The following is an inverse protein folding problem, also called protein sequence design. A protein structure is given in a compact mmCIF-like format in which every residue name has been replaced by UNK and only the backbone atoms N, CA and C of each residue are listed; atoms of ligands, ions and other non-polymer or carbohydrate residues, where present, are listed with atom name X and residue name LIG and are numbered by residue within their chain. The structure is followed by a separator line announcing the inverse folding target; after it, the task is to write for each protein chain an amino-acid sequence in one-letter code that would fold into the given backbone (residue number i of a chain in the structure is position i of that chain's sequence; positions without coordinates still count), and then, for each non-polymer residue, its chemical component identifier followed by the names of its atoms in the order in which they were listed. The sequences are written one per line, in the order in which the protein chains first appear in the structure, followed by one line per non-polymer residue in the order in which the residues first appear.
data_IF_535255266869
#
_entry.id   IF_535255266869
#
_cell.length_a   1.000
_cell.length_b   1.000
_cell.length_c   1.000
_cell.angle_alpha   90.00
_cell.angle_beta   90.00
_cell.angle_gamma   90.00
#
_symmetry.space_group_name_H-M   'P 1'
#
loop_
_entity.id
_entity.type
_entity.pdbx_description
1 polymer ?
#
# COMPACT_ATOMS: atom_id res chain seq x y z
N UNK A 1 7.88 -9.81 11.05
CA UNK A 1 7.60 -10.10 9.34
C UNK A 1 9.43 -8.82 9.01
N UNK A 2 9.77 -7.91 9.67
CA UNK A 2 10.06 -7.47 9.17
C UNK A 2 12.52 -7.73 8.95
N UNK A 3 12.08 -8.20 10.09
CA UNK A 3 13.66 -9.28 10.52
C UNK A 3 13.84 -10.32 9.09
N UNK A 4 12.32 -10.53 8.57
CA UNK A 4 13.03 -11.63 7.66
C UNK A 4 13.20 -10.69 5.99
N UNK A 5 12.42 -9.96 6.03
CA UNK A 5 13.01 -8.74 4.90
C UNK A 5 14.53 -8.47 4.82
N UNK A 6 14.73 -7.39 6.00
CA UNK A 6 16.32 -7.55 6.49
C UNK A 6 17.19 -8.46 6.02
N UNK A 7 17.16 -9.29 6.38
CA UNK A 7 17.74 -10.76 6.35
C UNK A 7 18.12 -11.17 4.91
N UNK A 8 16.80 -10.63 4.03
CA UNK A 8 16.55 -11.37 2.59
C UNK A 8 17.57 -9.99 1.90
N UNK A 9 17.79 -8.92 2.26
CA UNK A 9 18.69 -7.77 1.85
C UNK A 9 19.92 -8.41 2.19
N UNK A 10 20.36 -8.47 3.30
CA UNK A 10 21.46 -9.00 3.91
C UNK A 10 22.46 -10.21 3.06
N UNK A 11 20.96 -10.95 2.98
CA UNK A 11 21.59 -12.41 1.83
C UNK A 11 22.17 -11.90 0.73
N UNK A 12 21.38 -11.34 -0.67
CA UNK A 12 21.62 -10.50 -1.57
C UNK A 12 22.99 -9.45 -1.24
N UNK A 13 23.08 -8.88 -0.36
CA UNK A 13 24.11 -7.83 -0.26
C UNK A 13 25.67 -8.72 -0.20
N UNK A 14 25.34 -10.03 0.57
CA UNK A 14 26.55 -11.12 1.02
C UNK A 14 26.60 -11.87 -0.36
N UNK A 15 25.90 -12.09 -1.29
CA UNK A 15 25.90 -13.41 -2.54
C UNK A 15 27.24 -12.90 -3.41
N UNK A 16 27.92 -11.36 -3.65
CA UNK A 16 28.82 -10.99 -4.62
C UNK A 16 28.20 -10.53 -5.86
N UNK A 17 27.00 -11.05 -6.00
CA UNK A 17 26.01 -10.47 -7.81
C UNK A 17 25.03 -9.42 -7.35
N UNK A 18 25.15 -9.43 -8.71
CA UNK A 18 24.91 -8.04 -8.82
C UNK A 18 22.90 -7.82 -8.74
N UNK A 19 22.56 -7.28 -7.78
CA UNK A 19 21.05 -7.28 -6.85
C UNK A 19 20.61 -6.29 -7.30
N UNK A 20 19.36 -5.89 -7.04
CA UNK A 20 18.53 -5.11 -6.98
C UNK A 20 17.23 -5.23 -5.93
N UNK A 21 17.25 -4.56 -5.03
CA UNK A 21 16.13 -5.08 -3.74
C UNK A 21 15.51 -3.78 -3.88
N UNK A 22 13.53 -4.29 -4.35
CA UNK A 22 12.54 -3.04 -4.36
C UNK A 22 12.29 -3.21 -2.42
N UNK A 23 12.35 -1.66 -1.94
CA UNK A 23 11.43 -1.39 -1.15
C UNK A 23 9.89 -0.94 -1.39
N UNK A 24 8.74 -1.43 -1.42
CA UNK A 24 7.74 -0.67 -1.77
C UNK A 24 6.89 -0.28 -1.07
N UNK A 25 6.11 1.09 -0.98
CA UNK A 25 5.12 1.53 -0.26
C UNK A 25 4.10 0.79 -0.23
N UNK A 26 2.60 0.80 0.01
CA UNK A 26 1.44 -0.09 -0.01
C UNK A 26 1.27 -0.20 -1.18
N UNK A 27 1.68 -1.17 -1.90
CA UNK A 27 0.81 -1.24 -3.75
C UNK A 27 -0.67 -1.19 -3.25
N UNK A 28 -1.57 -0.31 -4.44
CA UNK A 28 -2.40 -0.45 -4.31
C UNK A 28 -3.18 -1.30 -5.84
N UNK A 29 -4.00 -1.86 -5.83
CA UNK A 29 -4.84 -2.44 -7.29
C UNK A 29 -5.53 -3.44 -7.19
N UNK A 30 -6.37 -3.64 -7.89
CA UNK A 30 -6.72 -5.08 -8.23
C UNK A 30 -6.54 -6.35 -7.45
N UNK A 31 -7.70 -6.71 -6.62
CA UNK A 31 -7.27 -7.89 -5.53
C UNK A 31 -6.90 -7.62 -4.12
N UNK A 32 -6.34 -6.65 -4.46
CA UNK A 32 -6.11 -6.05 -2.64
C UNK A 32 -7.12 -6.36 -1.99
N UNK A 33 -7.34 -7.13 -1.24
CA UNK A 33 -8.11 -7.58 0.31
C UNK A 33 -7.56 -7.32 1.69
N UNK A 34 -6.64 -6.98 2.07
CA UNK A 34 -5.96 -6.80 3.06
C UNK A 34 -5.90 -5.16 3.70
N UNK A 35 -6.07 -4.42 4.96
CA UNK A 35 -5.74 -3.18 4.77
C UNK A 35 -6.96 -2.74 4.76
N UNK A 36 -6.72 -0.91 4.90
CA UNK A 36 -7.41 -0.36 5.27
C UNK A 36 -8.83 -0.10 4.20
N UNK A 37 -8.52 0.01 3.27
CA UNK A 37 -9.34 0.62 2.37
C UNK A 37 -10.00 -0.65 1.83
N UNK A 38 -9.77 -2.21 1.76
CA UNK A 38 -11.10 -3.45 1.83
C UNK A 38 -11.56 -3.02 2.44
N UNK A 39 -11.53 -2.99 3.66
CA UNK A 39 -11.92 -3.58 5.54
C UNK A 39 -12.97 -2.11 5.32
N UNK A 40 -12.48 -0.67 5.06
CA UNK A 40 -13.86 -0.02 4.79
C UNK A 40 -14.81 0.14 4.00
N UNK A 41 -14.59 -0.69 2.77
CA UNK A 41 -15.64 -0.19 1.96
C UNK A 41 -16.34 -1.97 2.39
N UNK A 42 -15.98 -3.28 2.55
CA UNK A 42 -17.05 -4.02 3.57
C UNK A 42 -17.57 -3.22 4.16
N UNK A 43 -16.94 -2.42 5.46
CA UNK A 43 -17.85 -2.30 6.85
C UNK A 43 -18.72 -1.56 6.63
N UNK A 44 -18.57 -0.33 5.25
CA UNK A 44 -19.47 0.78 5.35
C UNK A 44 -20.63 0.04 4.36
N UNK A 45 -20.17 -0.66 3.49
CA UNK A 45 -21.08 -0.98 2.05
C UNK A 45 -22.35 -2.43 3.02
N UNK A 46 -22.09 -2.24 4.25
CA UNK A 46 -22.71 -3.65 5.52
C UNK A 46 -23.15 -2.61 6.35
N UNK A 47 -23.44 -1.21 6.69
CA UNK A 47 -24.16 -0.74 7.61
C UNK A 47 -23.22 -0.70 8.51
N UNK A 48 -21.48 -1.12 8.75
CA UNK A 48 -21.04 -1.31 10.06
C UNK A 48 -20.12 0.13 10.60
N UNK A 49 -19.99 0.46 11.76
CA UNK A 49 -19.44 1.19 12.86
C UNK A 49 -18.17 1.08 11.91
N UNK A 50 -17.15 2.23 11.73
CA UNK A 50 -15.13 2.04 11.56
C UNK A 50 -14.91 3.30 12.54
N UNK A 51 -13.72 3.03 12.78
CA UNK A 51 -12.63 3.83 13.48
C UNK A 51 -11.27 4.19 12.45
N UNK A 52 -10.55 4.75 12.76
CA UNK A 52 -9.16 5.08 12.04
C UNK A 52 -8.33 5.21 13.08
N UNK A 53 -6.84 4.42 12.28
CA UNK A 53 -5.76 4.64 13.11
C UNK A 53 -5.25 6.03 12.62
N UNK A 54 -4.64 7.11 14.11
CA UNK A 54 -3.97 8.21 13.64
C UNK A 54 -2.10 7.32 13.12
N UNK A 55 -2.17 6.71 11.90
CA UNK A 55 -1.10 6.39 11.29
C UNK A 55 -1.16 7.37 9.72
N UNK A 56 0.36 7.44 9.21
CA UNK A 56 0.18 7.45 8.03
C UNK A 56 1.35 7.15 7.17
N UNK A 57 0.38 6.52 5.63
CA UNK A 57 1.27 5.45 4.83
C UNK A 57 1.27 6.24 3.25
N UNK A 58 2.22 6.05 3.48
CA UNK A 58 2.54 5.79 1.42
C UNK A 58 1.67 4.77 0.34
N UNK A 59 1.20 5.31 -0.41
CA UNK A 59 0.27 4.67 -1.11
C UNK A 59 0.70 4.55 -2.67
N UNK A 60 1.03 3.45 -3.21
CA UNK A 60 1.68 3.49 -4.73
C UNK A 60 0.49 2.75 -5.43
N UNK A 61 0.04 3.10 -7.03
CA UNK A 61 -0.54 2.43 -7.93
C UNK A 61 -0.12 1.19 -8.71
N UNK A 62 -0.78 0.47 -8.41
CA UNK A 62 -0.39 -0.65 -9.26
C UNK A 62 0.38 -0.81 -10.64
N UNK A 63 -0.16 -0.32 -11.21
CA UNK A 63 0.79 0.47 -12.53
C UNK A 63 2.07 0.97 -12.53
N UNK A 64 2.01 2.09 -11.79
CA UNK A 64 3.32 2.60 -11.14
C UNK A 64 4.37 1.67 -10.70
N UNK A 65 3.99 0.48 -10.08
CA UNK A 65 5.02 -0.15 -9.58
C UNK A 65 5.39 -1.54 -10.43
N UNK A 66 4.22 -1.48 -11.39
CA UNK A 66 4.57 -2.62 -12.66
C UNK A 66 5.74 -1.86 -13.42
N UNK A 67 5.35 -0.29 -14.10
CA UNK A 67 6.59 0.24 -14.27
C UNK A 67 8.25 0.48 -13.81
N UNK A 68 8.15 0.52 -12.53
CA UNK A 68 9.20 0.09 -11.96
C UNK A 68 10.06 -1.12 -11.95
N UNK A 69 9.21 -1.79 -12.08
CA UNK A 69 9.71 -3.30 -12.21
C UNK A 69 10.54 -3.77 -13.75
N UNK A 70 9.34 -2.89 -14.60
CA UNK A 70 10.03 -3.00 -15.86
C UNK A 70 11.32 -2.31 -16.25
N UNK A 71 11.23 -1.15 -15.27
CA UNK A 71 13.40 -0.36 -15.55
C UNK A 71 14.10 -1.53 -14.58
N UNK A 72 13.41 -1.86 -13.46
CA UNK A 72 14.34 -2.71 -12.58
C UNK A 72 14.54 -4.48 -13.39
N UNK A 73 14.16 -4.51 -14.18
CA UNK A 73 14.51 -5.68 -15.31
C UNK A 73 15.17 -5.48 -16.76
N UNK A 74 15.68 -4.22 -16.99
CA UNK A 74 16.49 -3.67 -18.09
C UNK A 74 18.09 -4.20 -17.62
N UNK A 75 18.69 -4.90 -18.59
CA UNK A 75 20.00 -5.31 -18.74
C UNK A 75 20.96 -4.29 -17.88
N UNK A 76 21.09 -3.31 -17.96
CA UNK A 76 22.11 -2.13 -17.67
C UNK A 76 21.30 -1.66 -16.11
N UNK A 77 20.26 -2.51 -15.36
CA UNK A 77 19.54 -1.93 -14.38
C UNK A 77 20.64 -1.36 -13.34
N UNK A 78 20.50 -0.41 -12.41
CA UNK A 78 21.06 -0.11 -11.51
C UNK A 78 21.35 -0.90 -10.61
N UNK A 79 22.10 -1.25 -10.04
CA UNK A 79 22.39 -2.06 -8.35
C UNK A 79 22.03 -1.58 -7.14
N UNK A 80 21.67 -2.21 -6.14
CA UNK A 80 21.70 -1.94 -4.85
C UNK A 80 20.19 -1.55 -4.38
N UNK A 81 19.67 -1.26 -3.17
CA UNK A 81 18.19 -1.21 -2.71
C UNK A 81 17.79 0.23 -3.19
N UNK A 82 16.36 0.13 -3.46
CA UNK A 82 15.52 1.25 -4.08
C UNK A 82 13.88 1.40 -3.34
N UNK A 83 14.03 2.35 -2.68
CA UNK A 83 12.24 2.95 -2.51
C UNK A 83 11.38 3.21 -3.63
N UNK A 84 10.44 2.18 -3.63
CA UNK A 84 9.35 2.40 -4.50
C UNK A 84 8.06 3.26 -4.42
N UNK A 85 8.11 3.91 -4.20
CA UNK A 85 7.25 5.05 -3.09
C UNK A 85 6.42 6.49 -4.24
N UNK A 86 5.82 6.86 -3.41
CA UNK A 86 4.88 8.33 -4.03
C UNK A 86 5.74 9.26 -3.59
N UNK A 87 6.46 9.01 -1.81
CA UNK A 87 7.46 9.82 -1.44
C UNK A 87 6.00 10.78 -0.57
N UNK A 88 5.10 10.55 -0.46
CA UNK A 88 3.27 11.65 -0.26
C UNK A 88 3.10 10.39 1.19
N UNK A 89 2.72 11.00 2.45
CA UNK A 89 2.05 10.24 3.48
C UNK A 89 0.44 10.74 3.23
N UNK A 90 -0.29 10.18 3.40
CA UNK A 90 -1.61 10.38 3.79
C UNK A 90 -2.36 9.24 5.02
N UNK A 91 -3.27 10.03 5.30
CA UNK A 91 -4.06 9.59 6.94
C UNK A 91 -4.91 8.48 6.59
N UNK A 92 -4.68 7.80 7.63
CA UNK A 92 -6.05 6.49 7.45
C UNK A 92 -7.33 7.27 7.33
N UNK A 93 -7.64 8.59 7.64
CA UNK A 93 -8.96 9.23 7.85
C UNK A 93 -9.16 9.56 6.37
N UNK A 94 -8.03 9.81 5.38
CA UNK A 94 -8.21 10.53 3.60
C UNK A 94 -8.63 9.17 3.34
N UNK A 95 -8.27 8.10 3.54
CA UNK A 95 -8.78 6.40 2.90
C UNK A 95 -10.52 6.72 3.44
N UNK A 96 -10.59 6.75 4.35
CA UNK A 96 -11.82 6.49 4.87
C UNK A 96 -12.69 7.96 4.44
N UNK A 97 -12.50 8.56 4.05
CA UNK A 97 -13.30 9.86 3.51
C UNK A 97 -13.56 9.61 2.04
N UNK A 98 -12.69 8.62 1.47
CA UNK A 98 -12.58 8.62 0.06
C UNK A 98 -13.86 7.59 -0.46
N UNK A 99 -13.34 6.14 0.50
CA UNK A 99 -14.18 5.41 0.54
C UNK A 99 -15.98 5.61 0.79
N UNK A 100 -16.10 6.56 1.84
CA UNK A 100 -17.74 7.67 2.22
C UNK A 100 -17.83 8.05 1.22
N UNK A 101 -17.27 9.10 0.43
CA UNK A 101 -17.61 9.75 -1.13
C UNK A 101 -18.38 8.85 -1.78
N UNK A 102 -16.98 7.37 -2.68
CA UNK A 102 -17.70 6.52 -2.90
C UNK A 102 -18.37 6.03 -3.25
N UNK A 103 -18.45 5.84 -1.99
CA UNK A 103 -20.11 4.84 -1.46
C UNK A 103 -21.39 6.06 -1.47
N UNK A 104 -21.22 6.72 -1.55
CA UNK A 104 -22.30 8.02 -1.12
C UNK A 104 -22.84 8.23 -0.46
N UNK A 105 -21.78 8.05 0.77
CA UNK A 105 -22.68 8.05 2.24
C UNK A 105 -21.92 9.65 2.64
N UNK A 106 -22.50 10.14 3.67
CA UNK A 106 -22.83 11.47 3.89
C UNK A 106 -21.50 11.51 4.85
N UNK A 107 -20.72 12.70 4.66
CA UNK A 107 -19.51 12.93 5.56
C UNK A 107 -19.65 12.31 6.91
N UNK A 108 -18.62 11.91 7.42
CA UNK A 108 -18.14 11.53 9.11
C UNK A 108 -17.33 12.25 9.89
N UNK A 109 -17.17 13.27 10.21
CA UNK A 109 -16.12 14.70 10.79
C UNK A 109 -15.99 13.77 12.18
N UNK A 110 -16.75 12.91 12.81
CA UNK A 110 -16.76 12.86 14.62
C UNK A 110 -16.27 11.32 14.40
N UNK A 111 -15.83 10.76 12.89
CA UNK A 111 -15.26 9.10 13.05
C UNK A 111 -14.49 9.27 14.03
N UNK A 112 -14.65 8.40 14.75
CA UNK A 112 -13.40 7.87 16.16
C UNK A 112 -12.05 7.74 15.49
N UNK A 113 -10.54 8.89 16.15
CA UNK A 113 -9.46 8.19 15.24
C UNK A 113 -8.60 7.87 16.66
N UNK A 114 -8.02 6.63 16.60
CA UNK A 114 -7.08 6.61 17.72
C UNK A 114 -5.44 6.27 17.54
N UNK A 115 -4.96 6.62 18.42
CA UNK A 115 -3.68 5.90 18.32
C UNK A 115 -3.21 5.02 17.46
N UNK A 116 -1.54 4.98 17.11
CA UNK A 116 -1.21 3.29 16.70
C UNK A 116 -0.84 2.72 17.84
N UNK A 117 -0.74 1.49 17.84
CA UNK A 117 -0.29 0.54 18.56
C UNK A 117 0.61 0.83 18.75
N UNK A 118 1.22 -0.07 20.09
CA UNK A 118 2.88 -0.49 20.25
C UNK A 118 3.86 -1.15 19.10
N UNK A 119 3.17 -2.05 18.55
CA UNK A 119 3.59 -2.90 17.46
C UNK A 119 3.24 -2.12 15.94
N UNK A 120 3.48 -1.08 16.15
CA UNK A 120 2.73 -0.25 14.52
C UNK A 120 3.54 1.10 14.83
N UNK A 121 4.08 1.36 13.55
CA UNK A 121 4.89 2.90 12.68
C UNK A 121 3.93 4.16 12.56
N UNK A 122 3.93 5.26 13.63
CA UNK A 122 2.96 6.15 13.35
C UNK A 122 2.78 6.87 11.84
N UNK A 123 3.97 6.87 11.14
CA UNK A 123 4.43 7.21 9.57
C UNK A 123 5.31 6.58 8.91
N UNK A 124 4.87 5.53 7.67
CA UNK A 124 5.91 5.28 7.08
C UNK A 124 5.69 5.54 5.53
N UNK A 125 6.81 6.64 5.67
CA UNK A 125 6.91 7.48 3.95
C UNK A 125 7.83 6.81 3.69
N UNK A 126 8.36 6.22 2.93
CA UNK A 126 9.61 5.81 1.89
C UNK A 126 10.32 7.35 0.89
N UNK A 127 11.30 7.17 1.25
CA UNK A 127 11.74 8.12 0.07
C UNK A 127 12.20 8.01 -1.06
N UNK A 128 11.95 8.23 -2.53
CA UNK A 128 11.89 7.53 -4.14
C UNK A 128 13.23 8.70 -4.59
N UNK A 129 13.69 9.43 -3.58
CA UNK A 129 14.92 10.51 -4.13
C UNK A 129 15.79 9.46 -4.64
N UNK A 130 16.44 8.24 -4.39
CA UNK A 130 17.16 7.58 -4.97
C UNK A 130 17.18 7.12 -6.63
N UNK A 131 15.95 6.62 -6.11
CA UNK A 131 15.01 5.77 -7.18
C UNK A 131 14.66 6.68 -8.44
N UNK A 132 14.41 8.05 -8.14
CA UNK A 132 14.12 9.29 -9.63
C UNK A 132 15.60 9.03 -10.06
N UNK A 133 16.66 9.22 -9.21
CA UNK A 133 17.67 9.86 -9.91
C UNK A 133 18.18 8.90 -10.61
N UNK A 134 18.43 7.46 -10.03
CA UNK A 134 19.29 6.45 -10.55
C UNK A 134 18.46 5.69 -11.99
N UNK A 135 17.29 5.45 -11.21
CA UNK A 135 16.20 4.50 -12.22
C UNK A 135 15.24 5.18 -13.22
N UNK A 136 15.58 6.74 -12.83
CA UNK A 136 14.50 7.63 -13.55
C UNK A 136 12.91 7.31 -13.54
N UNK A 137 12.62 6.59 -12.48
CA UNK A 137 11.17 6.44 -12.15
C UNK A 137 10.64 7.43 -11.30
N UNK A 138 9.47 7.77 -11.36
CA UNK A 138 8.69 8.55 -10.01
C UNK A 138 6.73 7.82 -10.28
N UNK A 139 6.44 7.85 -9.25
CA UNK A 139 5.00 7.49 -9.06
C UNK A 139 4.12 9.14 -9.71
N UNK A 140 3.27 8.37 -11.07
CA UNK A 140 2.32 9.17 -12.06
C UNK A 140 1.09 9.39 -11.28
N UNK A 141 0.41 8.24 -10.80
CA UNK A 141 -0.91 8.00 -10.41
C UNK A 141 -0.98 8.53 -9.33
N UNK A 142 -2.21 9.91 -9.32
CA UNK A 142 -2.22 10.49 -7.96
C UNK A 142 -3.36 9.69 -6.64
N UNK A 143 -2.92 9.82 -5.35
CA UNK A 143 -3.46 9.27 -4.20
C UNK A 143 -5.09 8.84 -4.38
N UNK A 144 -5.77 9.39 -4.62
CA UNK A 144 -7.25 9.80 -4.82
C UNK A 144 -7.95 8.89 -6.01
N UNK A 145 -6.90 9.00 -7.18
CA UNK A 145 -7.11 8.35 -8.43
C UNK A 145 -6.60 6.83 -8.33
N UNK A 146 -5.79 6.47 -7.40
CA UNK A 146 -5.55 5.05 -7.00
C UNK A 146 -6.52 4.45 -6.37
N UNK A 147 -7.00 5.27 -5.48
CA UNK A 147 -8.01 4.68 -4.66
C UNK A 147 -9.54 4.57 -5.41
N UNK A 148 -9.68 5.64 -6.32
CA UNK A 148 -10.91 5.68 -7.05
C UNK A 148 -10.81 4.45 -7.88
N UNK A 149 -9.83 3.92 -8.34
CA UNK A 149 -9.52 2.77 -9.31
C UNK A 149 -9.90 1.35 -8.59
N UNK A 150 -9.33 1.40 -7.24
CA UNK A 150 -9.69 0.25 -6.52
C UNK A 150 -10.66 0.21 -6.21
N UNK A 151 -11.66 1.40 -5.54
CA UNK A 151 -12.85 0.93 -5.60
C UNK A 151 -13.80 0.78 -6.59
N UNK A 152 -14.01 1.25 -7.68
CA UNK A 152 -13.98 0.86 -9.22
C UNK A 152 -14.28 -0.92 -9.00
N UNK A 153 -13.00 -1.04 -9.21
CA UNK A 153 -12.64 -2.56 -8.95
C UNK A 153 -13.62 -3.37 -8.19
N UNK A 154 -13.65 -2.76 -7.02
CA UNK A 154 -14.53 -3.42 -6.03
C UNK A 154 -16.04 -4.03 -5.85
N UNK A 155 -16.76 -2.35 -6.75
CA UNK A 155 -18.04 -2.29 -7.24
C UNK A 155 -18.23 -3.72 -8.24
N UNK A 156 -16.86 -3.41 -9.22
CA UNK A 156 -17.19 -4.90 -10.34
C UNK A 156 -16.95 -6.03 -9.82
N UNK A 157 -16.48 -6.45 -9.36
CA UNK A 157 -15.94 -8.25 -8.71
C UNK A 157 -15.67 -8.34 -7.04
N UNK A 158 -16.13 -7.46 -6.48
CA UNK A 158 -16.27 -7.57 -4.91
C UNK A 158 -15.16 -7.27 -4.32
N UNK A 159 -15.01 -7.90 -2.73
CA UNK A 159 -13.73 -8.07 -1.72
C UNK A 159 -13.71 -9.51 -2.18
N UNK A 160 -12.16 -10.39 -2.60
CA UNK A 160 -12.41 -11.35 -2.09
C UNK A 160 -11.60 -12.12 -0.95
N UNK A 161 -12.11 -12.87 -0.47
CA UNK A 161 -11.60 -13.40 1.33
C UNK A 161 -10.41 -13.78 1.19
N UNK A 162 -9.85 -13.21 1.54
CA UNK A 162 -8.06 -13.28 2.17
C UNK A 162 -8.24 -15.25 2.46
N UNK A 163 -7.23 -15.79 1.64
CA UNK A 163 -6.68 -16.65 2.17
C UNK A 163 -5.34 -16.70 3.26
N UNK A 164 -5.88 -16.69 4.48
CA UNK A 164 -5.17 -16.33 5.86
C UNK A 164 -5.11 -17.99 6.40
N UNK A 165 -4.01 -18.61 6.46
CA UNK A 165 -3.70 -19.38 7.10
C UNK A 165 -4.17 -19.30 8.55
N UNK A 166 -4.20 -18.44 9.34
CA UNK A 166 -4.32 -17.96 10.42
C UNK A 166 -6.15 -18.04 10.77
N UNK A 167 -6.85 -18.70 9.93
CA UNK A 167 -8.07 -18.61 9.41
C UNK A 167 -8.29 -20.01 10.50
N UNK A 168 -8.69 -19.91 11.62
CA UNK A 168 -9.09 -21.29 11.79
C UNK A 168 -9.94 -22.08 10.91
N UNK A 169 -10.02 -23.48 11.17
CA UNK A 169 -10.27 -24.55 9.75
C UNK A 169 -11.94 -24.26 10.61
N UNK A 170 -12.56 -24.20 8.92
CA UNK A 170 -13.96 -24.30 9.04
C UNK A 170 -14.62 -25.70 9.73
N UNK A 171 -14.92 -26.35 10.63
CA UNK A 171 -15.22 -27.03 11.87
C UNK A 171 -17.08 -27.76 10.18
#
# INVERSE_FOLDING_TARGET
SDLSKVAGEQYLAMSGLPYMSLRLANVTGPRLAIGPIPTFYKRLKAGQGCFCSDAQRDFLDMSDFLAAVDLAMAEQAPTGVFNVSSGIGHSIKEIYDLVRSHLGLPADPDVKVVPVGDDDVPSVVPDPSRTRALLGWQAKVPFDETIRRLLAWYDAHGVSDVYSHLAAPKS
#
